data_IF_156648034286
#
_entry.id   IF_156648034286
#
_cell.length_a   1.000
_cell.length_b   1.000
_cell.length_c   1.000
_cell.angle_alpha   90.00
_cell.angle_beta   90.00
_cell.angle_gamma   90.00
#
_symmetry.space_group_name_H-M   'P 1'
#
loop_
_entity.id
_entity.type
_entity.pdbx_description
1 polymer ?
#
# COMPACT_ATOMS: atom_id res chain seq x y z
N UNK A 1 -13.15 -34.21 16.78
CA UNK A 1 -13.46 -34.21 15.27
C UNK A 1 -13.71 -32.54 14.88
N UNK A 2 -12.52 -32.49 14.00
CA UNK A 2 -12.25 -31.61 13.21
C UNK A 2 -13.93 -31.21 12.53
N UNK A 3 -14.99 -30.41 13.11
CA UNK A 3 -15.99 -29.57 12.07
C UNK A 3 -15.19 -29.37 10.82
N UNK A 4 -16.24 -29.82 9.43
CA UNK A 4 -15.51 -29.55 8.47
C UNK A 4 -16.49 -28.15 8.05
N UNK A 5 -15.70 -27.16 7.55
CA UNK A 5 -16.23 -25.85 7.19
C UNK A 5 -17.04 -26.64 6.06
N UNK A 6 -18.14 -26.00 5.90
CA UNK A 6 -19.12 -25.40 5.08
C UNK A 6 -18.96 -24.69 3.87
N UNK A 7 -19.50 -24.85 2.47
CA UNK A 7 -19.85 -23.99 1.66
C UNK A 7 -19.95 -22.41 1.85
N UNK A 8 -21.12 -22.56 2.64
CA UNK A 8 -21.56 -21.21 3.35
C UNK A 8 -20.91 -20.73 4.35
N UNK A 9 -20.01 -21.10 4.93
CA UNK A 9 -19.36 -20.52 6.33
C UNK A 9 -18.25 -19.86 5.15
N UNK A 10 -17.53 -20.71 4.41
CA UNK A 10 -15.97 -20.15 3.71
C UNK A 10 -16.84 -18.94 2.71
N UNK A 11 -17.96 -18.67 2.13
CA UNK A 11 -18.61 -17.86 1.28
C UNK A 11 -19.00 -16.59 2.78
N UNK A 12 -19.32 -16.53 3.53
CA UNK A 12 -19.62 -16.03 4.53
C UNK A 12 -18.02 -15.01 5.11
N UNK A 13 -16.93 -16.11 5.21
CA UNK A 13 -15.58 -15.29 5.69
C UNK A 13 -15.22 -14.79 4.85
N UNK A 14 -15.02 -15.01 3.31
CA UNK A 14 -14.60 -14.22 2.26
C UNK A 14 -15.46 -13.60 2.23
N UNK A 15 -17.06 -13.21 2.10
CA UNK A 15 -17.30 -12.11 1.80
C UNK A 15 -17.20 -10.63 3.30
N UNK A 16 -17.23 -11.45 4.23
CA UNK A 16 -16.90 -10.61 5.61
C UNK A 16 -15.32 -9.67 4.99
N UNK A 17 -14.33 -10.86 4.74
CA UNK A 17 -13.41 -10.11 4.32
C UNK A 17 -13.03 -9.36 3.49
N UNK A 18 -14.01 -9.35 2.71
CA UNK A 18 -13.90 -8.46 0.92
C UNK A 18 -14.67 -7.03 1.87
N UNK A 19 -15.94 -7.39 2.55
CA UNK A 19 -16.48 -6.33 3.06
C UNK A 19 -15.91 -5.21 3.74
N UNK A 20 -15.03 -5.69 5.12
CA UNK A 20 -14.01 -5.38 5.88
C UNK A 20 -12.86 -4.65 5.16
N UNK A 21 -12.29 -5.26 4.13
CA UNK A 21 -11.23 -4.72 3.36
C UNK A 21 -11.94 -3.47 2.75
N UNK A 22 -12.86 -3.63 2.04
CA UNK A 22 -13.47 -2.17 0.90
C UNK A 22 -13.34 -1.35 2.03
N UNK A 23 -14.23 -1.34 3.47
CA UNK A 23 -14.78 -0.29 4.30
C UNK A 23 -13.32 0.59 5.09
N UNK A 24 -12.24 -0.49 5.13
CA UNK A 24 -11.40 -0.02 5.65
C UNK A 24 -10.46 0.20 4.91
N UNK A 25 -10.69 1.13 3.77
CA UNK A 25 -9.65 1.71 2.71
C UNK A 25 -9.18 3.22 3.04
N UNK A 26 -7.85 3.71 2.33
CA UNK A 26 -7.57 4.96 3.06
C UNK A 26 -8.56 6.23 3.04
N UNK A 27 -9.84 6.58 1.97
CA UNK A 27 -10.53 7.09 2.14
C UNK A 27 -11.43 7.39 3.52
N UNK A 28 -11.50 6.38 4.15
CA UNK A 28 -12.86 6.00 4.83
C UNK A 28 -12.29 5.75 6.62
N UNK A 29 -11.30 4.62 6.39
CA UNK A 29 -10.19 4.59 7.66
C UNK A 29 -9.64 5.45 8.63
N UNK A 30 -9.99 4.94 9.98
CA UNK A 30 -8.78 5.75 10.70
C UNK A 30 -7.94 4.96 10.89
N UNK A 31 -6.60 5.94 10.85
CA UNK A 31 -5.23 4.85 11.12
C UNK A 31 -4.87 4.81 12.45
N UNK A 32 -4.76 3.28 12.78
CA UNK A 32 -3.97 3.28 14.48
C UNK A 32 -2.94 3.60 14.67
N UNK A 33 -2.75 4.03 15.98
CA UNK A 33 -1.56 4.60 16.76
C UNK A 33 -0.57 3.44 16.79
N UNK A 34 1.08 4.17 16.03
CA UNK A 34 2.09 3.31 15.68
C UNK A 34 2.61 2.21 17.34
N UNK A 35 2.31 1.06 17.02
CA UNK A 35 2.28 0.43 18.27
C UNK A 35 4.00 0.02 18.79
N UNK A 36 4.42 0.19 17.69
CA UNK A 36 6.10 -0.54 17.90
C UNK A 36 7.02 0.73 18.54
N UNK A 37 7.47 0.92 19.53
CA UNK A 37 8.66 1.08 20.66
C UNK A 37 9.99 1.11 19.57
N UNK A 38 10.60 2.63 19.87
CA UNK A 38 11.28 2.91 19.69
C UNK A 38 12.44 1.83 20.34
N UNK A 39 14.09 1.95 19.55
CA UNK A 39 15.16 1.12 20.04
C UNK A 39 16.19 1.85 20.50
N UNK A 40 16.33 2.04 21.19
CA UNK A 40 17.11 3.22 21.73
C UNK A 40 18.82 2.47 21.46
N UNK A 41 19.17 1.73 20.86
CA UNK A 41 20.30 1.52 20.47
C UNK A 41 20.18 2.01 19.00
N UNK A 42 19.78 2.56 18.25
CA UNK A 42 19.61 3.31 17.06
C UNK A 42 20.28 4.71 17.31
N UNK A 43 19.45 5.16 18.40
CA UNK A 43 19.77 6.67 18.75
C UNK A 43 21.62 6.41 18.89
N UNK A 44 22.04 5.52 20.21
CA UNK A 44 23.78 5.46 19.79
C UNK A 44 24.15 5.51 18.87
N UNK A 45 23.60 4.48 17.87
CA UNK A 45 24.30 4.59 16.75
C UNK A 45 24.31 5.74 15.88
N UNK A 46 23.44 6.69 15.77
CA UNK A 46 23.30 8.11 15.47
C UNK A 46 24.54 8.95 15.81
N UNK A 47 24.11 9.15 17.04
CA UNK A 47 24.89 9.83 18.00
C UNK A 47 26.50 9.41 17.63
N UNK A 48 26.76 8.24 17.45
CA UNK A 48 28.27 7.91 17.72
C UNK A 48 28.72 8.22 15.85
N UNK A 49 28.10 8.44 15.06
CA UNK A 49 28.54 8.46 13.79
C UNK A 49 27.86 10.10 13.37
N UNK A 50 27.41 10.89 14.11
CA UNK A 50 27.49 12.30 14.03
C UNK A 50 27.65 13.13 15.34
N UNK A 51 28.73 13.13 15.48
CA UNK A 51 28.96 14.03 16.97
C UNK A 51 28.41 15.37 17.12
N UNK A 52 27.86 15.88 16.06
CA UNK A 52 27.21 17.82 16.23
C UNK A 52 25.75 17.23 16.95
N UNK A 53 25.18 16.05 16.80
CA UNK A 53 23.30 16.58 16.92
C UNK A 53 23.20 16.25 18.02
N UNK A 54 22.30 17.32 18.39
CA UNK A 54 21.36 17.63 19.75
C UNK A 54 20.89 16.85 20.32
N UNK A 55 20.26 16.46 21.52
CA UNK A 55 19.32 15.56 21.79
C UNK A 55 17.89 16.25 21.39
N UNK A 56 17.95 17.52 20.89
CA UNK A 56 16.43 17.95 20.34
C UNK A 56 16.30 17.33 18.96
N UNK A 57 17.51 17.44 17.96
CA UNK A 57 17.43 16.87 16.75
C UNK A 57 17.44 15.28 16.62
N UNK A 58 17.87 14.83 17.70
CA UNK A 58 17.38 13.07 17.79
C UNK A 58 15.97 12.52 18.11
N UNK A 59 15.58 13.46 18.90
CA UNK A 59 14.22 13.11 18.97
C UNK A 59 13.10 13.45 17.51
N UNK A 60 13.75 14.56 16.91
CA UNK A 60 13.04 15.09 15.65
C UNK A 60 13.10 14.06 14.92
N UNK A 61 14.49 12.95 15.03
CA UNK A 61 15.13 12.01 13.88
C UNK A 61 13.70 10.95 13.88
N UNK A 62 13.41 10.69 15.66
CA UNK A 62 12.38 9.58 15.77
C UNK A 62 11.03 9.82 15.11
N UNK A 63 10.79 11.23 15.64
CA UNK A 63 9.13 11.10 15.04
C UNK A 63 9.23 10.93 13.68
N UNK A 64 9.98 11.91 12.92
CA UNK A 64 10.23 11.63 11.06
C UNK A 64 10.35 10.65 10.46
N UNK A 65 11.09 9.67 11.25
CA UNK A 65 10.97 7.77 10.78
C UNK A 65 10.00 7.69 11.25
N UNK A 66 9.43 7.46 12.48
CA UNK A 66 7.61 6.97 12.73
C UNK A 66 6.92 7.29 11.56
N UNK A 67 6.73 8.74 11.25
CA UNK A 67 5.76 9.20 10.43
C UNK A 67 6.14 9.22 8.96
N UNK A 68 7.00 8.97 9.09
CA UNK A 68 7.95 7.78 7.51
C UNK A 68 7.67 7.00 7.16
N UNK A 69 7.56 6.13 8.25
CA UNK A 69 6.68 4.72 7.89
C UNK A 69 5.48 4.32 7.84
N UNK A 70 4.92 5.31 8.81
CA UNK A 70 3.56 5.59 8.67
C UNK A 70 3.03 5.69 7.44
N UNK A 71 3.81 7.17 6.45
CA UNK A 71 3.04 7.24 5.49
C UNK A 71 3.53 6.21 4.26
N UNK A 72 4.62 5.81 4.22
CA UNK A 72 5.45 4.30 3.75
C UNK A 72 4.32 3.23 3.55
N UNK A 73 3.56 2.91 4.40
CA UNK A 73 2.50 2.01 4.86
C UNK A 73 1.51 2.04 4.36
N UNK A 74 0.79 3.64 4.63
CA UNK A 74 -0.33 4.25 3.61
C UNK A 74 -0.16 4.05 2.50
N UNK A 75 0.76 4.42 2.08
CA UNK A 75 0.99 4.69 0.63
C UNK A 75 0.78 3.41 -0.62
N UNK A 76 1.17 1.84 0.10
CA UNK A 76 0.80 0.62 -0.57
C UNK A 76 -1.07 0.91 -0.55
N UNK A 77 -1.92 0.98 0.26
CA UNK A 77 -3.19 0.86 0.41
C UNK A 77 -4.13 2.28 -0.29
N UNK A 78 -2.88 3.39 -0.31
CA UNK A 78 -3.69 4.27 -1.18
C UNK A 78 -3.74 4.02 -2.85
N UNK A 79 -2.35 3.52 -3.13
CA UNK A 79 -2.33 2.95 -4.38
C UNK A 79 -3.44 1.83 -5.44
N UNK A 80 -3.56 0.83 -4.51
CA UNK A 80 -4.33 0.06 -4.29
C UNK A 80 -6.06 0.62 -4.78
N UNK A 81 -5.78 1.61 -3.57
CA UNK A 81 -7.30 2.41 -3.58
C UNK A 81 -7.40 3.32 -4.93
N UNK A 82 -6.57 3.79 -5.44
CA UNK A 82 -6.84 4.31 -6.57
C UNK A 82 -6.74 3.93 -7.85
N UNK A 83 -6.04 2.93 -7.91
CA UNK A 83 -6.13 1.88 -9.07
C UNK A 83 -7.76 1.36 -8.98
N UNK A 84 -8.40 0.97 -7.88
CA UNK A 84 -9.78 0.14 -7.73
C UNK A 84 -10.75 0.95 -8.51
N UNK A 85 -10.56 2.76 -8.27
CA UNK A 85 -11.76 3.82 -8.76
C UNK A 85 -11.81 3.77 -10.53
N UNK A 86 -10.55 4.01 -10.45
CA UNK A 86 -10.02 3.79 -12.02
C UNK A 86 -10.02 2.50 -12.87
N UNK A 87 -10.00 1.64 -12.42
CA UNK A 87 -9.88 0.29 -13.25
C UNK A 87 -10.71 -0.31 -13.30
N UNK A 88 -12.44 0.03 -12.63
CA UNK A 88 -13.33 -1.13 -12.39
C UNK A 88 -14.03 -0.53 -13.78
N UNK A 89 -13.70 0.62 -14.61
CA UNK A 89 -14.20 0.57 -16.02
C UNK A 89 -13.96 -0.40 -16.97
N UNK A 90 -12.77 -0.94 -17.04
CA UNK A 90 -12.02 -2.06 -17.50
C UNK A 90 -11.82 -3.17 -16.94
N UNK A 91 -13.51 -3.34 -16.02
CA UNK A 91 -13.78 -4.89 -15.65
C UNK A 91 -12.66 -5.37 -14.35
N UNK A 92 -11.84 -4.26 -13.99
CA UNK A 92 -10.91 -5.03 -12.65
C UNK A 92 -11.55 -4.95 -11.33
N UNK A 93 -11.45 -6.14 -10.59
CA UNK A 93 -11.86 -5.33 -9.35
C UNK A 93 -11.07 -5.64 -8.36
N UNK A 94 -10.55 -4.63 -6.88
CA UNK A 94 -9.77 -4.71 -6.45
C UNK A 94 -10.30 -6.42 -5.68
N UNK A 95 -9.30 -6.96 -5.04
CA UNK A 95 -9.38 -8.15 -3.94
C UNK A 95 -9.01 -7.75 -2.44
N UNK A 96 -10.12 -7.09 -2.41
CA UNK A 96 -10.27 -6.27 -0.93
C UNK A 96 -10.22 -7.22 0.13
N UNK A 97 -9.23 -7.14 1.45
CA UNK A 97 -9.60 -7.66 2.61
C UNK A 97 -8.53 -9.23 2.22
N UNK A 98 -7.43 -9.17 1.40
CA UNK A 98 -6.58 -10.21 0.74
C UNK A 98 -7.89 -11.57 0.58
N UNK A 99 -8.77 -11.37 -0.14
CA UNK A 99 -9.79 -12.22 -0.99
C UNK A 99 -9.07 -13.28 -1.47
N UNK A 100 -8.21 -12.95 -2.54
CA UNK A 100 -7.51 -13.78 -2.89
C UNK A 100 -5.59 -14.31 -2.57
N UNK A 101 -5.16 -14.38 -2.20
CA UNK A 101 -3.94 -14.82 -1.80
C UNK A 101 -2.85 -14.18 -2.91
N UNK A 102 -2.10 -13.46 -2.56
CA UNK A 102 -1.02 -12.93 -3.59
C UNK A 102 -1.78 -12.29 -4.83
N UNK A 103 -2.94 -11.60 -4.90
CA UNK A 103 -2.98 -11.28 -5.84
C UNK A 103 -4.25 -9.65 -5.42
N UNK A 104 -3.76 -8.90 -5.94
CA UNK A 104 -4.79 -7.45 -5.49
C UNK A 104 -5.72 -7.49 -6.59
N UNK A 105 -6.09 -7.05 -7.84
CA UNK A 105 -6.86 -7.24 -8.64
C UNK A 105 -6.95 -8.66 -9.49
N UNK A 106 -8.14 -8.90 -9.65
CA UNK A 106 -9.23 -10.04 -10.65
C UNK A 106 -9.77 -8.89 -11.60
N UNK A 107 -10.17 -9.67 -12.94
CA UNK A 107 -10.61 -9.17 -13.34
C UNK A 107 -11.74 -10.05 -14.58
N UNK A 108 -12.87 -9.69 -14.86
CA UNK A 108 -13.89 -10.43 -15.47
C UNK A 108 -13.68 -11.27 -16.24
N UNK A 109 -12.49 -11.16 -17.40
CA UNK A 109 -11.95 -12.11 -18.32
C UNK A 109 -10.66 -13.58 -17.28
N UNK A 110 -10.81 -13.34 -16.01
CA UNK A 110 -9.67 -14.45 -15.50
C UNK A 110 -8.72 -14.08 -15.24
N UNK A 111 -7.68 -12.69 -15.89
CA UNK A 111 -6.60 -12.02 -15.37
C UNK A 111 -6.46 -11.89 -14.02
N UNK A 112 -5.28 -11.69 -13.70
CA UNK A 112 -4.92 -11.73 -12.23
C UNK A 112 -3.76 -10.60 -12.32
N UNK A 113 -3.58 -9.62 -11.27
CA UNK A 113 -2.67 -8.78 -11.24
C UNK A 113 -2.03 -8.28 -9.99
N UNK A 114 -1.06 -8.21 -9.77
CA UNK A 114 -0.60 -8.08 -8.48
C UNK A 114 0.29 -6.56 -8.57
N UNK A 115 0.03 -5.79 -7.74
CA UNK A 115 0.52 -4.24 -7.67
C UNK A 115 1.54 -4.33 -6.63
N UNK A 116 2.97 -3.75 -6.67
CA UNK A 116 3.56 -3.17 -5.81
C UNK A 116 3.76 -1.41 -5.84
N UNK A 117 4.09 -0.81 -4.77
CA UNK A 117 4.10 0.49 -4.85
C UNK A 117 6.00 0.43 -4.83
N UNK A 118 6.65 -0.40 -4.84
CA UNK A 118 8.48 -0.05 -5.44
C UNK A 118 8.94 -1.74 -5.97
N UNK A 119 9.75 -1.40 -6.90
CA UNK A 119 10.41 -2.76 -7.68
C UNK A 119 11.26 -3.60 -6.29
N UNK A 120 11.44 -3.10 -5.45
CA UNK A 120 12.62 -3.65 -4.28
C UNK A 120 12.00 -4.01 -3.58
N UNK A 121 10.47 -3.76 -3.51
CA UNK A 121 8.98 -4.47 -2.51
C UNK A 121 9.31 -5.65 -2.24
N UNK A 122 9.91 -6.97 -3.00
CA UNK A 122 9.70 -7.90 -3.02
C UNK A 122 11.45 -8.50 -2.10
N UNK A 123 10.61 -9.26 -1.14
CA UNK A 123 12.16 -10.06 0.00
C UNK A 123 11.76 -11.31 -1.66
N UNK A 124 13.29 -12.14 -0.89
CA UNK A 124 13.60 -13.40 -1.16
C UNK A 124 12.01 -14.55 -1.33
N UNK A 125 11.46 -14.35 0.17
CA UNK A 125 10.34 -15.24 0.53
C UNK A 125 9.55 -15.36 -0.27
N UNK A 126 8.49 -13.77 -0.56
CA UNK A 126 7.75 -13.66 -1.66
C UNK A 126 7.74 -14.54 -3.11
N UNK A 127 8.96 -14.42 -3.54
CA UNK A 127 9.10 -15.27 -5.07
C UNK A 127 9.38 -16.62 -5.23
N UNK A 128 9.01 -17.19 -3.57
CA UNK A 128 9.04 -18.72 -3.95
C UNK A 128 7.62 -19.34 -3.99
N UNK A 129 6.81 -18.63 -4.71
CA UNK A 129 5.36 -19.07 -4.96
C UNK A 129 5.07 -19.18 -6.33
N UNK A 130 5.78 -18.95 -7.25
CA UNK A 130 5.90 -18.04 -8.33
C UNK A 130 6.40 -18.38 -9.75
N UNK A 131 6.72 -19.99 -9.77
CA UNK A 131 7.02 -20.68 -10.73
C UNK A 131 5.66 -21.02 -11.32
N UNK A 132 5.28 -20.54 -12.54
CA UNK A 132 3.63 -21.33 -13.24
C UNK A 132 2.73 -20.68 -13.36
N UNK A 133 2.78 -19.74 -12.66
CA UNK A 133 1.44 -18.86 -12.54
C UNK A 133 0.67 -17.54 -12.97
N UNK A 134 -0.35 -17.42 -13.92
CA UNK A 134 -0.72 -16.78 -14.56
C UNK A 134 -1.21 -14.81 -14.34
N UNK A 135 -0.21 -14.37 -13.10
CA UNK A 135 -0.52 -13.75 -12.41
C UNK A 135 0.41 -12.32 -12.99
N UNK A 136 0.18 -11.16 -13.54
CA UNK A 136 0.35 -10.16 -14.46
C UNK A 136 1.24 -9.48 -13.20
N UNK A 137 2.41 -9.16 -13.52
CA UNK A 137 2.86 -8.08 -11.79
C UNK A 137 3.06 -6.47 -12.56
N UNK A 138 2.87 -5.62 -11.62
CA UNK A 138 3.36 -3.96 -11.87
C UNK A 138 4.03 -3.52 -10.68
N UNK A 139 4.70 -2.87 -10.58
CA UNK A 139 5.30 -2.11 -9.25
C UNK A 139 5.04 -0.11 -9.73
N UNK A 140 4.75 0.43 -9.38
CA UNK A 140 4.87 1.94 -9.69
C UNK A 140 6.23 2.63 -9.45
N UNK A 141 7.38 2.38 -8.51
CA UNK A 141 8.19 3.68 -8.73
C UNK A 141 9.66 2.17 -8.90
N UNK A 142 10.59 2.50 -9.76
CA UNK A 142 11.68 2.05 -9.33
C UNK A 142 12.76 2.58 -8.28
N UNK A 143 12.76 1.94 -7.59
CA UNK A 143 13.41 2.34 -6.19
C UNK A 143 14.83 3.06 -6.48
N UNK A 144 15.87 2.20 -7.25
CA UNK A 144 17.25 3.13 -7.97
C UNK A 144 17.15 4.10 -8.54
N UNK A 145 16.14 4.53 -9.61
CA UNK A 145 15.68 5.35 -10.97
C UNK A 145 15.10 6.66 -10.29
N UNK A 146 14.33 6.43 -9.14
CA UNK A 146 13.49 7.85 -8.71
C UNK A 146 12.37 8.15 -9.80
N UNK A 147 12.50 6.98 -11.24
CA UNK A 147 11.47 7.11 -12.07
C UNK A 147 9.86 5.96 -11.55
N UNK A 148 8.83 6.49 -12.20
CA UNK A 148 7.69 5.77 -12.47
C UNK A 148 7.42 5.08 -13.38
N UNK A 149 6.73 3.94 -12.93
CA UNK A 149 6.56 2.75 -14.06
C UNK A 149 4.65 2.53 -14.89
N UNK A 150 4.24 4.28 -14.65
CA UNK A 150 2.70 4.10 -15.01
C UNK A 150 2.82 3.86 -16.76
N UNK A 151 3.22 3.82 -17.49
CA UNK A 151 3.01 3.41 -18.84
C UNK A 151 3.43 2.22 -19.52
N UNK A 152 4.26 1.11 -18.57
CA UNK A 152 4.12 -0.16 -18.25
C UNK A 152 2.66 -0.91 -17.76
N UNK A 153 2.20 -0.24 -17.27
CA UNK A 153 0.18 -0.43 -16.70
C UNK A 153 -0.43 -0.36 -17.40
N UNK A 154 -0.36 1.16 -18.15
CA UNK A 154 -1.40 1.26 -19.43
C UNK A 154 -1.03 0.06 -20.47
N UNK A 155 0.31 -0.08 -21.06
CA UNK A 155 0.63 -1.00 -22.02
C UNK A 155 -0.18 -2.66 -21.43
N UNK A 156 -0.03 -3.03 -20.17
CA UNK A 156 -0.18 -4.00 -19.36
C UNK A 156 -2.13 -4.17 -19.58
N UNK A 157 -2.33 -3.24 -19.55
CA UNK A 157 -3.79 -3.00 -19.22
C UNK A 157 -5.04 -3.03 -20.63
N UNK A 158 -4.03 -2.66 -21.97
CA UNK A 158 -4.11 -2.03 -23.00
C UNK A 158 -5.39 -0.47 -22.78
N UNK A 159 -4.83 0.16 -21.71
CA UNK A 159 -5.38 1.53 -21.98
C UNK A 159 -5.11 2.52 -22.93
N UNK A 160 -5.58 3.01 -23.91
CA UNK A 160 -5.11 3.65 -25.30
C UNK A 160 -5.20 5.06 -25.52
N UNK A 161 -6.90 5.52 -24.66
CA UNK A 161 -7.39 6.64 -24.16
C UNK A 161 -6.17 7.37 -23.60
N UNK A 162 -5.38 8.13 -23.78
CA UNK A 162 -5.15 9.07 -23.42
C UNK A 162 -5.31 10.18 -21.93
N UNK A 163 -7.05 10.38 -22.69
CA UNK A 163 -7.46 11.14 -21.06
C UNK A 163 -7.54 10.08 -20.02
N UNK A 164 -7.46 8.60 -19.88
CA UNK A 164 -7.76 7.66 -19.28
C UNK A 164 -6.47 7.09 -18.77
N UNK A 165 -5.36 6.82 -19.70
CA UNK A 165 -3.97 6.83 -19.07
C UNK A 165 -3.73 6.90 -17.57
N UNK A 166 -3.29 6.21 -16.92
CA UNK A 166 -3.01 6.60 -15.27
C UNK A 166 -1.57 7.23 -15.37
N UNK A 167 -1.45 8.03 -14.74
CA UNK A 167 -0.19 8.80 -14.09
C UNK A 167 -0.24 8.56 -12.82
N UNK A 168 1.37 9.37 -12.41
CA UNK A 168 2.14 9.60 -11.11
C UNK A 168 1.01 11.14 -10.68
N UNK A 169 1.17 11.57 -12.01
CA UNK A 169 0.64 12.89 -11.51
C UNK A 169 -1.58 12.95 -11.26
N UNK A 170 -2.06 12.18 -11.05
CA UNK A 170 -3.35 11.57 -11.57
C UNK A 170 -3.39 10.82 -10.23
N UNK A 171 -1.83 9.86 -9.54
CA UNK A 171 -1.94 9.31 -8.36
C UNK A 171 -2.17 10.21 -7.23
N UNK A 172 -1.12 11.47 -7.75
CA UNK A 172 -0.69 12.29 -6.48
C UNK A 172 -1.55 12.89 -6.66
N UNK A 173 -2.97 13.64 -7.35
CA UNK A 173 -4.52 14.45 -6.81
C UNK A 173 -4.68 13.11 -6.24
N UNK A 174 -5.53 12.24 -6.47
CA UNK A 174 -6.04 11.55 -5.80
C UNK A 174 -5.40 11.20 -4.41
N UNK A 175 -4.25 10.95 -4.32
CA UNK A 175 -3.72 10.95 -2.54
C UNK A 175 -3.84 12.42 -1.77
N UNK A 176 -3.49 13.34 -2.38
CA UNK A 176 -3.66 14.75 -2.04
C UNK A 176 -5.51 14.85 -1.67
N UNK A 177 -6.16 14.46 -2.44
CA UNK A 177 -8.03 14.67 -2.20
C UNK A 177 -7.93 14.02 -1.41
N UNK A 178 -7.68 12.51 -0.88
CA UNK A 178 -7.98 11.40 0.28
C UNK A 178 -7.79 12.27 1.01
N UNK A 179 -6.26 12.55 1.56
CA UNK A 179 -5.50 12.97 2.94
C UNK A 179 -6.72 14.66 3.20
N UNK A 180 -6.63 15.28 2.72
CA UNK A 180 -7.79 16.14 2.66
C UNK A 180 -9.12 16.34 2.97
N UNK A 181 -9.44 15.06 2.15
CA UNK A 181 -10.97 14.40 2.73
C UNK A 181 -11.41 13.83 3.78
N UNK A 182 -9.85 12.77 4.16
CA UNK A 182 -9.89 12.10 5.49
C UNK A 182 -8.60 12.12 6.17
N UNK A 183 -8.32 13.17 6.42
CA UNK A 183 -6.67 13.52 7.47
C UNK A 183 -6.56 12.22 8.56
N UNK A 184 -7.74 11.39 9.35
CA UNK A 184 -7.56 10.49 10.30
C UNK A 184 -6.39 9.21 9.20
N UNK A 185 -7.17 9.59 7.54
CA UNK A 185 -6.05 8.09 7.21
C UNK A 185 -4.76 8.02 7.29
N UNK A 186 -4.06 9.04 7.79
CA UNK A 186 -2.72 8.77 8.10
C UNK A 186 -2.51 9.33 9.71
N UNK A 187 -1.70 8.29 10.43
CA UNK A 187 -2.12 8.82 12.08
C UNK A 187 -0.81 9.71 12.43
N UNK A 188 -0.71 10.88 13.08
CA UNK A 188 -0.10 11.71 13.41
C UNK A 188 -0.07 11.75 14.98
N UNK A 189 1.44 11.25 16.13
CA UNK A 189 1.36 11.32 17.29
C UNK A 189 0.87 12.51 17.82
N UNK A 190 0.44 13.12 19.17
CA UNK A 190 -0.52 13.81 19.63
C UNK A 190 0.84 14.76 20.34
N UNK A 191 2.14 14.39 20.34
CA UNK A 191 3.40 14.49 20.80
C UNK A 191 4.46 15.37 19.65
N UNK A 192 3.85 15.24 18.73
CA UNK A 192 4.93 15.65 17.62
C UNK A 192 4.77 16.70 17.37
N UNK A 193 6.38 17.22 17.24
CA UNK A 193 6.78 18.62 17.61
C UNK A 193 6.60 19.38 16.57
N UNK A 194 5.50 18.89 15.29
CA UNK A 194 5.24 19.62 13.98
C UNK A 194 3.83 19.63 14.59
N UNK A 195 2.60 19.78 14.82
CA UNK A 195 1.75 19.60 15.04
C UNK A 195 1.55 21.02 16.06
#
# INVERSE_FOLDING_TARGET
>A
MSSHETWSDYIAKWTTKYINGYQNRCSERVSNPIGTKHDNILDDIIISSISKLTSSEIEQIKFAHRLSMSAENIGGALLEEYLSEELIQYKWHCCWGETLKSIDFCNENGKLLQIKNSDNSENSSSQAVRNGTAIMKWFRRHAKKGTTNWDALNTLLNITDLNKTLSEAKYKAFVKRVLVSNPDALFIEGDNVWQ
#
